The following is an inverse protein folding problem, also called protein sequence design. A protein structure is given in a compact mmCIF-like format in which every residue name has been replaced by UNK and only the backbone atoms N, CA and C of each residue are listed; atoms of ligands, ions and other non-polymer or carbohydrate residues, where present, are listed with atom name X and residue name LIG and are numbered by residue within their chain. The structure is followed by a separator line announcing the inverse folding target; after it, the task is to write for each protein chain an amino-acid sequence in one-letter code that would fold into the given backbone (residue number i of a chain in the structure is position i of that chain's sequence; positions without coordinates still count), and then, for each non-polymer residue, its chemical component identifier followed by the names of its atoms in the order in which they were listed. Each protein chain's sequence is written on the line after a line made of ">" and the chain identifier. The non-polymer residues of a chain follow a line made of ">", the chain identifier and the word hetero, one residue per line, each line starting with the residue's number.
data_IF_198503075833
#
_entry.id   IF_198503075833
#
_cell.length_a   1.000
_cell.length_b   1.000
_cell.length_c   1.000
_cell.angle_alpha   90.00
_cell.angle_beta   90.00
_cell.angle_gamma   90.00
#
_symmetry.space_group_name_H-M   'P 1'
#
loop_
_entity.id
_entity.type
_entity.pdbx_description
1 polymer ?
#
# COMPACT_ATOMS: atom_id res chain seq x y z
N UNK A 1 23.07 30.16 -16.37
CA UNK A 1 22.19 28.93 -16.16
C UNK A 1 21.94 28.22 -15.46
N UNK A 2 20.25 28.39 -14.71
CA UNK A 2 19.91 27.56 -13.83
C UNK A 2 19.82 26.15 -13.92
N UNK A 3 20.27 25.49 -12.63
CA UNK A 3 20.25 23.92 -13.17
C UNK A 3 18.85 23.30 -12.76
N UNK A 4 19.05 22.13 -13.59
CA UNK A 4 17.62 21.29 -13.21
C UNK A 4 17.58 20.01 -12.46
N UNK A 5 16.75 19.71 -11.71
CA UNK A 5 16.67 18.29 -10.97
C UNK A 5 15.69 17.93 -11.60
N UNK A 6 15.81 16.39 -11.64
CA UNK A 6 14.68 15.23 -12.48
C UNK A 6 14.06 14.65 -11.14
N UNK A 7 13.03 14.36 -10.56
CA UNK A 7 12.66 13.47 -9.51
C UNK A 7 12.14 12.50 -10.23
N UNK A 8 12.52 10.53 -10.30
CA UNK A 8 12.09 10.12 -10.80
C UNK A 8 11.33 9.51 -9.82
N UNK A 9 10.30 8.44 -10.55
CA UNK A 9 9.41 7.25 -9.34
C UNK A 9 9.03 6.31 -10.43
N UNK A 10 9.11 4.83 -9.99
CA UNK A 10 8.52 4.15 -10.86
C UNK A 10 7.12 3.89 -11.12
N UNK A 11 5.74 4.45 -10.49
CA UNK A 11 4.59 4.48 -10.96
C UNK A 11 4.18 6.18 -10.91
N UNK A 12 3.51 6.27 -12.13
CA UNK A 12 2.64 7.38 -12.20
C UNK A 12 1.86 7.98 -10.72
N UNK A 13 1.26 7.18 -10.48
CA UNK A 13 0.66 7.23 -8.82
C UNK A 13 1.57 8.32 -8.08
N UNK A 14 2.51 7.98 -7.87
CA UNK A 14 4.33 8.05 -7.04
C UNK A 14 4.25 9.56 -7.79
N UNK A 15 4.49 9.75 -9.03
CA UNK A 15 4.54 11.28 -9.28
C UNK A 15 3.92 11.85 -9.26
N UNK A 16 2.48 11.65 -9.20
CA UNK A 16 1.29 12.54 -8.92
C UNK A 16 1.63 12.77 -7.46
N UNK A 17 2.02 12.14 -6.75
CA UNK A 17 1.69 12.54 -5.19
C UNK A 17 2.80 13.30 -5.01
N UNK A 18 4.12 12.70 -5.58
CA UNK A 18 5.72 13.58 -5.54
C UNK A 18 5.04 14.83 -5.97
N UNK A 19 4.83 15.30 -6.95
CA UNK A 19 4.30 16.43 -7.62
C UNK A 19 3.50 17.49 -6.76
N UNK A 20 2.21 17.06 -6.14
CA UNK A 20 1.60 17.20 -4.91
C UNK A 20 2.53 17.91 -3.84
N UNK A 21 2.84 17.68 -3.27
CA UNK A 21 3.79 17.88 -2.37
C UNK A 21 4.72 18.38 -2.75
N UNK A 22 5.78 18.45 -3.82
CA UNK A 22 6.53 19.56 -3.88
C UNK A 22 6.02 20.86 -4.28
N UNK A 23 4.88 20.67 -5.01
CA UNK A 23 4.20 21.66 -5.12
C UNK A 23 3.45 22.43 -3.96
N UNK A 24 2.91 22.05 -2.97
CA UNK A 24 2.77 22.43 -1.90
C UNK A 24 3.50 23.19 -1.15
N UNK A 25 5.13 22.74 -1.12
CA UNK A 25 6.46 22.81 -0.62
C UNK A 25 6.62 24.38 -0.99
N UNK A 26 6.84 24.12 -2.30
CA UNK A 26 7.68 25.01 -3.00
C UNK A 26 7.16 25.59 -4.24
N UNK A 27 5.86 25.63 -4.51
CA UNK A 27 4.77 26.55 -5.62
C UNK A 27 4.89 25.52 -7.14
N UNK A 28 4.01 26.05 -7.64
CA UNK A 28 3.67 25.37 -8.64
C UNK A 28 4.63 26.07 -10.02
N UNK A 29 4.90 27.25 -9.93
CA UNK A 29 6.09 27.89 -10.71
C UNK A 29 7.08 27.15 -10.88
N UNK A 30 8.44 26.55 -9.84
CA UNK A 30 9.26 25.95 -9.61
C UNK A 30 9.15 24.21 -10.04
N UNK A 31 7.82 23.42 -9.41
CA UNK A 31 7.66 22.10 -9.66
C UNK A 31 6.99 21.78 -11.22
N UNK A 32 7.38 20.80 -11.93
CA UNK A 32 7.08 20.13 -13.57
C UNK A 32 6.49 18.37 -13.16
N UNK A 33 5.49 18.35 -13.86
CA UNK A 33 4.77 17.19 -13.87
C UNK A 33 5.21 16.40 -15.35
N UNK A 34 6.21 15.65 -15.60
CA UNK A 34 6.01 14.79 -16.86
C UNK A 34 5.84 13.62 -17.12
N UNK A 35 4.53 12.65 -17.15
CA UNK A 35 4.25 11.68 -17.08
C UNK A 35 3.83 11.51 -18.98
N UNK A 36 3.53 9.97 -18.61
CA UNK A 36 3.21 9.47 -20.86
C UNK A 36 1.99 9.95 -21.15
N UNK A 37 1.02 10.83 -20.23
CA UNK A 37 -0.52 11.16 -20.25
C UNK A 37 -0.46 12.61 -20.01
N UNK A 38 0.55 13.48 -19.37
CA UNK A 38 0.51 14.75 -18.46
C UNK A 38 1.54 15.27 -18.73
N UNK A 39 1.65 16.57 -19.05
CA UNK A 39 2.77 17.69 -19.06
C UNK A 39 2.30 18.84 -18.34
N UNK A 40 2.59 19.29 -17.35
CA UNK A 40 2.74 20.36 -16.64
C UNK A 40 3.94 20.99 -16.35
N UNK A 41 4.03 22.40 -16.52
CA UNK A 41 5.37 23.12 -16.10
C UNK A 41 6.71 22.51 -16.43
N UNK A 42 6.93 21.18 -17.96
CA UNK A 42 7.78 20.82 -18.31
C UNK A 42 9.64 21.61 -18.20
N UNK A 43 9.14 22.75 -18.57
CA UNK A 43 10.73 23.34 -18.15
C UNK A 43 11.07 24.06 -17.05
N UNK A 44 10.43 23.77 -15.80
CA UNK A 44 10.65 24.17 -14.54
C UNK A 44 11.83 23.70 -14.14
N UNK A 45 12.40 24.16 -12.86
CA UNK A 45 13.87 23.79 -12.51
C UNK A 45 13.55 22.79 -11.74
N UNK A 46 13.02 22.39 -11.43
CA UNK A 46 12.61 20.44 -10.15
C UNK A 46 11.31 20.05 -11.23
N UNK A 47 11.64 18.83 -12.12
CA UNK A 47 10.43 18.32 -12.86
C UNK A 47 10.16 16.66 -12.31
N UNK A 48 8.97 16.27 -11.49
CA UNK A 48 8.74 14.92 -11.73
C UNK A 48 8.57 14.21 -12.49
N UNK A 49 8.82 13.02 -12.77
CA UNK A 49 8.62 12.19 -13.86
C UNK A 49 8.23 10.48 -13.61
N UNK A 50 8.17 9.85 -14.31
CA UNK A 50 8.21 8.49 -14.81
C UNK A 50 9.63 7.92 -15.19
N UNK A 51 10.24 7.06 -14.59
CA UNK A 51 11.41 6.72 -14.88
C UNK A 51 11.87 6.60 -16.61
N UNK A 52 10.30 5.77 -16.86
CA UNK A 52 10.38 5.66 -18.67
C UNK A 52 10.38 6.76 -19.11
N UNK A 53 9.54 8.02 -18.76
CA UNK A 53 10.00 9.28 -19.33
C UNK A 53 11.41 9.93 -19.59
N UNK A 54 12.02 9.69 -18.41
CA UNK A 54 13.81 10.00 -18.39
C UNK A 54 14.44 8.90 -19.82
N UNK A 55 14.31 8.09 -19.24
CA UNK A 55 14.95 7.07 -20.01
C UNK A 55 14.81 7.40 -21.73
N UNK A 56 12.77 7.91 -21.92
CA UNK A 56 12.86 8.08 -23.54
C UNK A 56 13.53 9.47 -24.03
N UNK A 57 13.68 10.81 -23.52
CA UNK A 57 14.45 11.77 -23.04
C UNK A 57 15.94 11.06 -23.19
N UNK A 58 16.42 10.64 -22.90
CA UNK A 58 17.97 10.41 -22.92
C UNK A 58 18.02 9.70 -24.37
N UNK A 59 17.00 8.82 -24.27
CA UNK A 59 17.06 7.88 -26.22
C UNK A 59 16.98 9.15 -27.37
N UNK A 60 15.63 10.47 -27.02
CA UNK A 60 16.03 11.43 -28.01
C UNK A 60 16.85 12.13 -27.94
N UNK A 61 17.52 12.28 -27.01
CA UNK A 61 18.58 13.80 -27.12
C UNK A 61 17.54 15.08 -26.68
N UNK A 62 16.46 14.87 -25.68
CA UNK A 62 15.71 16.13 -25.91
C UNK A 62 16.21 17.12 -25.20
N UNK A 63 16.06 18.36 -25.25
CA UNK A 63 16.56 19.29 -25.22
C UNK A 63 16.28 20.26 -23.38
N UNK A 64 15.35 19.25 -23.44
CA UNK A 64 14.85 19.69 -21.64
C UNK A 64 15.81 19.13 -20.95
N UNK A 65 16.91 18.41 -21.42
CA UNK A 65 17.87 17.72 -20.79
C UNK A 65 19.00 18.55 -20.34
N UNK A 66 19.35 19.96 -20.88
CA UNK A 66 20.20 20.78 -21.13
C UNK A 66 20.65 21.80 -19.86
N UNK A 67 21.27 21.28 -19.03
CA UNK A 67 21.46 21.96 -17.81
C UNK A 67 21.19 21.04 -16.87
N UNK A 68 20.53 20.02 -16.92
CA UNK A 68 20.30 18.71 -15.81
C UNK A 68 21.86 18.66 -15.19
N UNK A 69 21.16 19.24 -14.05
CA UNK A 69 22.60 18.44 -12.92
C UNK A 69 22.52 17.45 -11.61
N UNK A 70 21.27 16.91 -11.63
CA UNK A 70 20.91 16.26 -10.32
C UNK A 70 19.78 15.15 -11.09
N UNK A 71 19.66 13.68 -10.80
CA UNK A 71 18.38 13.05 -10.36
C UNK A 71 18.19 12.64 -9.61
N UNK A 72 17.27 12.58 -9.13
CA UNK A 72 17.05 11.72 -7.45
C UNK A 72 15.66 10.56 -8.48
N UNK A 73 15.89 9.25 -7.91
CA UNK A 73 15.60 7.95 -8.35
C UNK A 73 14.80 7.45 -7.18
N UNK A 74 13.75 7.47 -7.62
CA UNK A 74 12.65 7.30 -5.64
C UNK A 74 12.53 5.54 -6.33
N UNK A 75 12.32 4.95 -4.63
CA UNK A 75 12.09 3.89 -4.88
C UNK A 75 13.39 2.46 -5.93
N UNK A 76 14.55 2.97 -5.49
CA UNK A 76 15.35 1.98 -6.43
C UNK A 76 15.25 0.46 -6.16
N UNK A 77 14.63 -0.18 -5.31
CA UNK A 77 14.88 -1.62 -5.01
C UNK A 77 13.28 -2.26 -6.06
N UNK A 78 13.22 -1.55 -6.92
CA UNK A 78 12.34 -1.28 -8.19
C UNK A 78 13.35 -1.78 -9.52
N UNK A 79 14.89 -1.76 -8.65
CA UNK A 79 15.92 -2.27 -10.29
C UNK A 79 15.61 -3.75 -9.88
N UNK A 80 15.10 -4.64 -8.81
CA UNK A 80 15.45 -6.09 -9.41
C UNK A 80 13.72 -6.91 -9.58
N UNK A 81 13.15 -5.31 -10.26
CA UNK A 81 11.88 -5.96 -10.52
C UNK A 81 12.30 -6.59 -12.36
N UNK A 82 11.67 -7.93 -12.61
CA UNK A 82 12.12 -8.07 -14.24
C UNK A 82 11.89 -7.81 -15.14
N UNK A 83 10.60 -6.89 -15.41
CA UNK A 83 10.23 -6.37 -16.07
C UNK A 83 10.26 -5.05 -15.97
N UNK A 84 11.18 -4.02 -15.11
CA UNK A 84 10.99 -2.61 -15.22
C UNK A 84 12.32 -2.18 -14.45
N UNK A 85 13.29 -3.40 -14.24
CA UNK A 85 14.54 -3.00 -13.86
C UNK A 85 15.66 -2.57 -14.92
N UNK A 86 15.12 -3.43 -16.05
CA UNK A 86 16.06 -2.56 -17.31
C UNK A 86 15.88 -0.84 -17.38
N UNK A 87 14.57 -0.47 -17.06
CA UNK A 87 14.73 1.00 -17.68
C UNK A 87 15.29 1.89 -16.97
N UNK A 88 15.91 1.58 -15.38
CA UNK A 88 16.56 2.11 -14.76
C UNK A 88 18.11 2.06 -14.80
N UNK A 89 18.33 0.85 -15.47
CA UNK A 89 19.66 0.57 -15.51
C UNK A 89 20.26 1.58 -17.02
N UNK A 90 19.15 1.41 -17.98
CA UNK A 90 19.21 2.43 -19.04
C UNK A 90 19.44 3.52 -18.72
N UNK A 91 18.86 4.18 -17.94
CA UNK A 91 19.18 5.91 -17.31
C UNK A 91 20.39 5.82 -16.50
N UNK A 92 20.54 5.06 -15.66
CA UNK A 92 22.40 4.96 -15.11
C UNK A 92 23.24 4.86 -15.59
N UNK A 93 23.03 4.27 -17.34
CA UNK A 93 23.88 3.78 -17.92
C UNK A 93 24.15 4.98 -18.68
N UNK A 94 23.70 5.77 -19.80
CA UNK A 94 22.94 6.80 -20.57
C UNK A 94 23.05 8.23 -19.61
N UNK A 95 22.94 8.51 -18.79
CA UNK A 95 23.27 9.53 -17.87
C UNK A 95 24.37 10.22 -18.58
N UNK A 96 24.53 11.50 -18.44
CA UNK A 96 25.98 11.97 -18.39
C UNK A 96 26.73 11.76 -17.17
N UNK A 97 28.04 12.10 -17.25
CA UNK A 97 28.87 11.53 -16.26
C UNK A 97 28.37 13.02 -14.95
N UNK A 98 28.66 13.99 -15.74
CA UNK A 98 28.68 15.14 -14.58
C UNK A 98 26.78 15.36 -13.66
N UNK A 99 26.42 14.53 -14.18
CA UNK A 99 25.04 14.92 -13.38
C UNK A 99 24.76 13.15 -12.36
N UNK A 100 24.96 14.42 -11.24
CA UNK A 100 24.85 13.59 -9.62
C UNK A 100 23.31 13.06 -9.85
N UNK A 101 23.42 11.84 -9.15
CA UNK A 101 22.56 10.87 -9.15
C UNK A 101 22.19 10.75 -7.38
N UNK A 102 20.86 10.75 -7.51
CA UNK A 102 20.49 10.46 -5.83
C UNK A 102 19.43 8.70 -6.13
N UNK A 103 19.76 8.14 -5.34
CA UNK A 103 19.01 6.87 -5.39
C UNK A 103 18.43 6.32 -3.67
N UNK A 104 17.05 6.68 -3.66
CA UNK A 104 16.14 6.68 -2.80
C UNK A 104 15.64 5.09 -2.58
N UNK A 105 15.59 4.21 -1.34
CA UNK A 105 14.72 3.28 -1.17
C UNK A 105 14.48 2.83 -0.15
N UNK A 106 13.48 2.27 0.41
CA UNK A 106 12.99 1.52 1.82
C UNK A 106 13.81 0.54 2.03
N UNK A 107 13.79 -0.92 0.83
CA UNK A 107 14.03 -1.83 1.42
C UNK A 107 15.18 -2.46 0.47
N UNK A 108 16.27 -2.29 0.55
CA UNK A 108 17.37 -3.12 0.12
C UNK A 108 18.33 -3.47 0.91
N UNK A 109 18.22 -5.18 0.63
CA UNK A 109 18.80 -5.64 1.74
C UNK A 109 20.51 -6.16 1.12
N UNK A 110 20.89 -5.39 -0.16
CA UNK A 110 21.82 -5.23 -0.50
C UNK A 110 22.42 -4.13 -1.25
N UNK A 111 22.50 -2.99 -0.41
CA UNK A 111 22.74 -2.17 -0.26
C UNK A 111 24.46 -1.54 -0.37
N UNK A 112 24.56 -2.24 -0.06
CA UNK A 112 26.59 -2.15 -0.37
C UNK A 112 26.60 -2.72 -1.71
N UNK A 113 26.41 -4.18 -1.97
CA UNK A 113 26.32 -4.51 -3.63
C UNK A 113 25.91 -3.53 -4.49
N UNK A 114 24.86 -3.24 -4.53
CA UNK A 114 24.11 -1.57 -5.36
C UNK A 114 25.22 -0.51 -5.52
N UNK A 115 25.61 0.08 -4.32
CA UNK A 115 26.28 1.07 -4.29
C UNK A 115 27.74 1.06 -4.78
N UNK A 116 28.22 -0.58 -4.78
CA UNK A 116 29.46 -0.95 -5.51
C UNK A 116 29.24 -0.95 -6.75
N UNK A 117 28.23 -1.91 -7.23
CA UNK A 117 27.45 -1.31 -8.97
C UNK A 117 27.55 -0.12 -9.46
N UNK A 118 26.98 0.97 -8.48
CA UNK A 118 27.44 2.38 -8.90
C UNK A 118 28.07 2.95 -8.99
N UNK A 119 29.16 2.35 -7.85
CA UNK A 119 30.59 3.07 -7.86
C UNK A 119 31.12 2.82 -9.06
N UNK A 120 31.11 1.52 -10.00
CA UNK A 120 32.07 1.32 -10.68
C UNK A 120 31.55 2.26 -12.20
N UNK A 121 30.34 2.34 -12.04
CA UNK A 121 29.43 3.08 -13.11
C UNK A 121 29.42 4.55 -13.34
N UNK A 122 29.51 5.43 -12.28
CA UNK A 122 29.22 6.48 -11.97
C UNK A 122 30.55 7.37 -11.19
N UNK A 123 31.09 6.58 -10.57
CA UNK A 123 32.44 7.07 -9.73
C UNK A 123 31.87 6.88 -8.30
N UNK A 124 32.38 8.36 -7.80
CA UNK A 124 32.72 7.92 -6.36
C UNK A 124 30.99 7.90 -5.57
N UNK A 125 30.50 7.02 -5.12
CA UNK A 125 29.18 6.92 -4.28
C UNK A 125 29.35 6.47 -3.21
N UNK A 126 28.28 7.76 -2.10
CA UNK A 126 28.46 6.88 -0.89
C UNK A 126 26.69 6.40 -0.35
N UNK A 127 27.46 5.15 -0.01
CA UNK A 127 25.83 4.59 0.67
C UNK A 127 25.68 4.76 1.78
N UNK A 128 24.45 5.25 2.00
CA UNK A 128 23.96 5.76 3.32
C UNK A 128 22.52 4.72 4.03
N UNK A 129 23.04 3.82 5.41
CA UNK A 129 22.14 3.01 5.35
C UNK A 129 21.63 3.36 6.76
N UNK A 130 20.05 3.59 7.12
CA UNK A 130 19.63 3.43 8.26
C UNK A 130 18.51 2.88 8.45
N UNK A 131 19.07 1.63 9.73
CA UNK A 131 17.86 0.70 9.57
C UNK A 131 16.90 1.32 10.72
N UNK A 132 17.24 2.61 11.62
CA UNK A 132 15.98 2.92 12.84
C UNK A 132 14.52 3.35 11.58
N UNK A 133 13.62 2.75 12.38
CA UNK A 133 11.83 2.66 11.75
C UNK A 133 11.42 3.71 12.92
N UNK A 134 11.47 4.84 12.76
CA UNK A 134 10.90 6.02 13.10
C UNK A 134 9.62 5.78 14.08
N UNK A 135 8.92 4.92 13.02
CA UNK A 135 7.25 4.42 13.25
C UNK A 135 7.37 2.76 14.21
N UNK A 136 7.96 2.29 15.28
CA UNK A 136 7.90 0.56 15.64
C UNK A 136 6.57 0.36 14.80
N UNK A 137 6.65 -1.13 14.56
CA UNK A 137 5.78 -1.78 13.91
C UNK A 137 5.32 -3.42 15.31
N UNK A 138 4.45 -3.47 15.55
CA UNK A 138 3.99 -4.09 16.34
C UNK A 138 3.07 -5.85 15.64
N UNK A 139 3.27 -6.69 15.79
CA UNK A 139 3.16 -7.47 14.94
C UNK A 139 1.81 -8.43 16.13
N UNK A 140 0.71 -8.83 15.49
CA UNK A 140 -0.32 -9.20 16.27
C UNK A 140 -1.07 -10.76 15.14
N UNK A 141 -1.52 -11.69 15.83
CA UNK A 141 -2.30 -12.69 15.78
C UNK A 141 -2.97 -12.72 16.24
N UNK A 142 -4.75 -12.52 15.73
CA UNK A 142 -5.93 -12.81 15.73
C UNK A 142 -6.31 -14.18 15.83
N UNK A 143 -6.77 -15.08 17.31
CA UNK A 143 -6.82 -16.45 17.39
C UNK A 143 -8.09 -16.49 17.78
N UNK A 144 -9.20 -16.90 16.90
CA UNK A 144 -10.52 -16.56 17.46
C UNK A 144 -11.07 -15.01 17.34
N UNK A 145 -11.61 -14.63 18.87
CA UNK A 145 -12.04 -13.44 19.10
C UNK A 145 -11.20 -12.34 19.65
N UNK A 146 -10.08 -13.02 20.16
CA UNK A 146 -9.01 -12.54 20.84
C UNK A 146 -7.63 -12.58 20.25
N UNK A 147 -6.93 -10.51 20.07
CA UNK A 147 -5.86 -10.64 19.55
C UNK A 147 -4.77 -10.90 20.68
N UNK A 148 -3.78 -11.56 20.00
CA UNK A 148 -2.09 -11.30 20.98
C UNK A 148 -1.06 -11.08 20.10
N UNK A 149 -0.47 -10.57 21.03
CA UNK A 149 0.71 -10.24 19.75
C UNK A 149 1.40 -11.55 19.83
N UNK A 150 2.29 -10.84 18.78
CA UNK A 150 3.03 -12.59 17.64
C UNK A 150 4.10 -12.98 18.53
N UNK A 151 5.12 -11.72 18.93
CA UNK A 151 5.98 -11.62 19.28
C UNK A 151 6.05 -10.94 20.85
N UNK A 152 7.24 -11.22 21.96
CA UNK A 152 7.25 -11.02 23.49
C UNK A 152 7.91 -9.58 23.20
N UNK A 153 7.17 -8.67 22.99
CA UNK A 153 7.76 -7.42 23.21
C UNK A 153 8.62 -6.65 24.74
N UNK A 154 7.65 -7.15 25.69
CA UNK A 154 8.12 -6.73 26.95
C UNK A 154 9.29 -7.18 27.62
N UNK A 155 9.68 -8.11 26.82
CA UNK A 155 10.87 -9.27 27.79
C UNK A 155 12.40 -9.07 27.13
N UNK A 156 12.77 -8.12 25.74
CA UNK A 156 13.24 -8.04 25.08
C UNK A 156 14.25 -9.09 24.63
N UNK A 157 13.05 -10.44 24.28
CA UNK A 157 14.28 -11.43 24.79
C UNK A 157 14.34 -12.08 22.82
N UNK A 158 15.21 -11.32 22.43
CA UNK A 158 16.21 -11.79 21.23
C UNK A 158 16.43 -13.52 21.66
N UNK A 159 15.56 -13.68 20.45
CA UNK A 159 16.13 -15.65 20.37
C UNK A 159 17.30 -15.76 19.85
N UNK A 160 17.60 -16.89 19.28
CA UNK A 160 18.99 -16.79 18.82
C UNK A 160 19.10 -16.41 17.56
N UNK A 161 20.05 -15.50 17.12
CA UNK A 161 20.10 -14.69 16.15
C UNK A 161 19.26 -13.44 15.64
N UNK A 162 18.96 -12.46 17.01
CA UNK A 162 18.64 -11.38 16.82
C UNK A 162 17.05 -11.65 16.55
N UNK A 163 16.49 -12.59 16.72
CA UNK A 163 14.84 -12.68 15.97
C UNK A 163 14.14 -12.58 17.56
N UNK A 164 12.76 -11.85 17.32
CA UNK A 164 12.00 -11.60 18.64
C UNK A 164 11.12 -13.47 18.84
N UNK A 165 10.94 -13.82 19.94
CA UNK A 165 10.66 -14.71 20.25
C UNK A 165 8.90 -14.60 20.42
N UNK A 166 8.63 -15.82 20.19
CA UNK A 166 6.77 -15.91 20.13
C UNK A 166 6.18 -15.67 21.26
N UNK A 167 5.21 -15.07 21.25
CA UNK A 167 4.78 -14.84 22.52
C UNK A 167 4.21 -16.36 23.43
N UNK A 168 4.80 -16.42 24.54
CA UNK A 168 4.10 -17.38 25.72
C UNK A 168 2.99 -17.61 25.50
N UNK A 169 2.17 -16.45 26.21
CA UNK A 169 0.51 -16.75 26.21
C UNK A 169 -0.10 -16.96 24.80
N UNK A 170 0.30 -16.17 23.79
CA UNK A 170 -0.10 -16.78 22.43
C UNK A 170 -0.03 -18.49 22.14
N UNK A 171 1.03 -18.96 22.29
CA UNK A 171 1.89 -20.49 22.35
C UNK A 171 0.53 -21.62 23.03
N UNK A 172 0.49 -20.79 24.28
CA UNK A 172 -0.11 -21.52 25.33
C UNK A 172 -1.63 -21.86 25.30
N UNK A 173 -2.34 -20.37 24.89
CA UNK A 173 -3.95 -20.06 24.29
C UNK A 173 -4.04 -21.11 22.77
N UNK A 174 -3.23 -21.39 21.86
CA UNK A 174 -3.38 -22.51 20.81
C UNK A 174 -3.10 -23.61 21.08
N UNK A 175 -2.03 -23.91 22.01
CA UNK A 175 -2.51 -25.43 23.05
C UNK A 175 -3.44 -26.02 23.63
N UNK A 176 -4.13 -24.73 24.39
CA UNK A 176 -5.50 -25.33 25.03
C UNK A 176 -6.36 -25.33 24.52
N UNK A 177 -6.75 -24.83 23.01
CA UNK A 177 -7.71 -24.54 22.05
C UNK A 177 -7.48 -25.75 21.48
N UNK A 178 -6.17 -26.40 20.71
CA UNK A 178 -6.20 -27.53 19.98
C UNK A 178 -6.31 -29.10 20.93
N UNK A 179 -6.24 -28.62 22.44
CA UNK A 179 -6.86 -29.99 23.22
C UNK A 179 -8.20 -29.43 23.57
N UNK A 180 -8.67 -28.80 23.74
CA UNK A 180 -10.29 -28.75 23.62
C UNK A 180 -10.85 -28.99 22.51
N UNK A 181 -10.41 -28.83 21.20
CA UNK A 181 -10.72 -29.23 19.88
C UNK A 181 -10.81 -30.76 20.11
N UNK A 182 -9.93 -31.58 20.81
CA UNK A 182 -9.34 -32.89 20.61
C UNK A 182 -10.72 -33.97 21.42
N UNK A 183 -11.40 -33.00 22.59
CA UNK A 183 -11.88 -33.16 23.88
C UNK A 183 -13.12 -33.65 23.26
N UNK A 184 -13.42 -32.65 22.33
CA UNK A 184 -14.88 -32.27 21.61
C UNK A 184 -15.11 -33.97 20.20
N UNK A 185 -14.11 -34.21 20.22
CA UNK A 185 -13.86 -34.89 18.58
C UNK A 185 -14.42 -36.25 19.62
N UNK A 186 -13.93 -36.60 20.74
CA UNK A 186 -13.99 -37.71 21.65
C UNK A 186 -15.42 -38.10 22.00
N UNK A 187 -16.49 -37.81 21.90
CA UNK A 187 -17.70 -38.25 22.22
C UNK A 187 -18.00 -39.10 20.86
N UNK A 188 -18.41 -40.26 21.53
CA UNK A 188 -19.00 -41.62 20.79
C UNK A 188 -20.00 -40.99 19.65
N UNK A 189 -19.54 -41.27 18.33
CA UNK A 189 -20.60 -40.50 17.26
C UNK A 189 -21.38 -42.22 17.51
N UNK A 190 -22.78 -42.14 17.75
CA UNK A 190 -23.63 -43.61 17.24
C UNK A 190 -23.85 -43.53 16.01
N UNK A 191 -23.09 -44.69 15.46
CA UNK A 191 -22.99 -45.03 14.19
C UNK A 191 -24.23 -45.15 13.46
N UNK A 192 -24.92 -44.34 13.08
CA UNK A 192 -26.07 -44.09 11.73
C UNK A 192 -25.24 -44.49 10.14
N UNK A 193 -25.62 -45.24 9.29
CA UNK A 193 -25.12 -45.78 8.27
C UNK A 193 -26.10 -44.55 7.39
N UNK A 194 -25.13 -43.80 6.47
CA UNK A 194 -25.67 -42.55 5.61
C UNK A 194 -25.48 -41.43 5.86
N UNK A 195 -24.21 -41.17 6.46
CA UNK A 195 -23.71 -39.84 6.63
C UNK A 195 -22.82 -39.36 6.01
N UNK A 196 -22.55 -39.05 4.93
CA UNK A 196 -21.01 -38.62 3.80
C UNK A 196 -20.10 -37.28 4.70
N UNK A 197 -19.17 -37.81 4.92
CA UNK A 197 -17.93 -37.82 5.69
C UNK A 197 -17.47 -36.09 5.59
N UNK A 198 -17.91 -35.63 6.81
CA UNK A 198 -17.39 -34.24 7.40
C UNK A 198 -16.65 -34.34 8.39
N UNK A 199 -15.14 -34.67 8.30
CA UNK A 199 -14.21 -34.91 9.24
C UNK A 199 -14.49 -33.66 10.49
N UNK A 200 -14.43 -33.89 11.44
CA UNK A 200 -14.57 -32.67 12.98
C UNK A 200 -13.88 -31.54 12.27
N UNK A 201 -14.72 -30.47 13.08
CA UNK A 201 -14.28 -29.44 13.60
C UNK A 201 -13.37 -28.45 13.14
N UNK A 202 -13.25 -28.11 11.60
CA UNK A 202 -12.33 -27.15 10.86
C UNK A 202 -12.06 -26.00 11.86
N UNK A 203 -11.37 -25.40 12.25
CA UNK A 203 -10.81 -24.44 12.84
C UNK A 203 -11.53 -23.18 11.72
N UNK A 204 -12.80 -22.95 12.13
CA UNK A 204 -13.16 -21.14 11.58
C UNK A 204 -12.60 -20.05 11.67
N UNK A 205 -11.95 -19.62 10.76
CA UNK A 205 -11.26 -18.13 10.92
C UNK A 205 -12.29 -16.87 11.40
N UNK A 206 -12.36 -16.11 12.01
CA UNK A 206 -12.92 -15.15 12.49
C UNK A 206 -13.71 -14.81 10.92
N UNK A 207 -14.90 -14.11 11.01
CA UNK A 207 -15.58 -13.60 10.02
C UNK A 207 -14.68 -12.19 9.78
N UNK A 208 -14.90 -11.70 8.48
CA UNK A 208 -14.11 -10.16 8.50
C UNK A 208 -14.75 -9.24 9.49
N UNK A 209 -16.20 -9.01 9.22
CA UNK A 209 -16.94 -8.37 10.59
C UNK A 209 -16.70 -8.46 12.00
N UNK A 210 -16.08 -9.57 12.51
CA UNK A 210 -15.77 -10.04 13.62
C UNK A 210 -14.50 -9.09 13.98
N UNK A 211 -13.25 -9.74 12.74
CA UNK A 211 -12.20 -8.83 12.78
C UNK A 211 -11.87 -7.54 12.86
N UNK A 212 -12.70 -6.81 12.01
CA UNK A 212 -12.62 -5.57 12.37
C UNK A 212 -13.24 -5.04 13.60
N UNK A 213 -14.88 -5.27 14.26
CA UNK A 213 -15.43 -5.30 15.02
C UNK A 213 -14.19 -5.59 16.44
N UNK A 214 -13.26 -6.42 16.05
CA UNK A 214 -12.60 -6.68 17.60
C UNK A 214 -10.88 -5.76 16.98
N UNK A 215 -10.76 -4.85 15.79
CA UNK A 215 -9.81 -3.85 15.60
C UNK A 215 -10.20 -2.87 16.29
N UNK A 216 -11.71 -2.71 16.38
CA UNK A 216 -11.86 -0.95 16.45
C UNK A 216 -12.18 -1.05 17.94
N UNK A 217 -12.23 -2.39 18.68
CA UNK A 217 -12.75 -2.13 20.34
C UNK A 217 -11.20 -2.15 20.63
N UNK A 218 -10.29 -2.79 19.98
CA UNK A 218 -8.72 -2.21 20.44
C UNK A 218 -8.07 -1.10 20.25
N UNK A 219 -9.17 -0.16 19.57
CA UNK A 219 -8.70 1.22 19.06
C UNK A 219 -7.50 1.05 17.46
N UNK A 220 -7.33 -0.01 17.13
CA UNK A 220 -6.61 -1.01 15.83
C UNK A 220 -7.09 0.06 14.23
N UNK A 221 -8.05 0.96 14.71
CA UNK A 221 -8.58 1.41 13.32
C UNK A 221 -7.94 2.94 13.16
N UNK A 222 -7.28 3.09 11.72
CA UNK A 222 -7.96 2.43 10.57
C UNK A 222 -7.34 1.18 10.28
N UNK A 223 -7.72 0.11 9.58
CA UNK A 223 -7.00 -0.70 8.58
C UNK A 223 -7.44 -0.95 7.30
N UNK A 224 -6.04 -1.33 6.95
CA UNK A 224 -5.64 -1.57 5.33
C UNK A 224 -5.74 -3.40 5.46
N UNK A 225 -6.49 -4.00 4.88
CA UNK A 225 -6.84 -5.47 4.83
C UNK A 225 -6.21 -6.31 3.16
N UNK A 226 -4.94 -6.52 3.24
CA UNK A 226 -4.41 -6.84 1.67
C UNK A 226 -5.24 -7.87 1.13
N UNK A 227 -6.08 -8.37 0.36
CA UNK A 227 -6.61 -9.34 -0.40
C UNK A 227 -6.29 -9.46 -1.78
N UNK A 228 -5.64 -10.33 -2.40
CA UNK A 228 -4.93 -10.52 -4.09
C UNK A 228 -5.55 -10.84 -4.76
N UNK A 229 -6.82 -10.26 -5.16
CA UNK A 229 -7.92 -10.95 -6.11
C UNK A 229 -9.17 -9.54 -6.02
N UNK A 230 -9.48 -9.09 -7.13
CA UNK A 230 -10.54 -8.09 -7.09
C UNK A 230 -11.68 -8.14 -6.89
N UNK A 231 -11.74 -9.45 -7.49
CA UNK A 231 -13.53 -9.25 -7.11
C UNK A 231 -13.30 -10.34 -5.55
N UNK A 232 -11.85 -10.53 -5.08
CA UNK A 232 -12.20 -10.84 -3.54
C UNK A 232 -11.98 -9.62 -2.84
N UNK A 233 -11.76 -8.63 -2.82
CA UNK A 233 -11.90 -7.19 -2.42
C UNK A 233 -13.20 -6.47 -2.16
N UNK A 234 -14.01 -6.49 -3.63
CA UNK A 234 -15.69 -6.22 -3.65
C UNK A 234 -16.61 -7.72 -2.60
N UNK A 235 -15.88 -8.45 -2.89
CA UNK A 235 -16.67 -9.57 -2.20
C UNK A 235 -16.52 -9.21 -0.55
N UNK A 236 -15.30 -8.78 -0.08
CA UNK A 236 -15.07 -8.32 1.39
C UNK A 236 -15.84 -7.05 1.53
N UNK A 237 -16.09 -6.40 0.98
CA UNK A 237 -16.80 -5.34 1.35
C UNK A 237 -18.72 -5.56 1.48
N UNK A 238 -18.93 -6.51 0.27
CA UNK A 238 -20.26 -7.39 0.55
C UNK A 238 -20.31 -8.19 1.70
N UNK A 239 -19.39 -8.35 2.02
CA UNK A 239 -19.81 -9.89 3.10
C UNK A 239 -19.75 -8.75 4.17
N UNK A 240 -19.00 -7.24 4.63
CA UNK A 240 -19.38 -6.46 5.71
C UNK A 240 -20.96 -5.70 5.15
N UNK A 241 -21.39 -5.48 4.12
CA UNK A 241 -22.53 -4.99 4.14
C UNK A 241 -23.66 -5.13 4.66
N UNK A 242 -23.34 -7.15 4.52
CA UNK A 242 -24.52 -8.34 5.34
C UNK A 242 -24.81 -8.31 6.48
N UNK A 243 -23.63 -7.43 7.50
CA UNK A 243 -23.71 -7.26 8.31
C UNK A 243 -24.15 -5.80 9.18
N UNK A 244 -24.50 -5.63 10.28
CA UNK A 244 -24.72 -4.27 11.34
C UNK A 244 -23.60 -3.58 11.30
N UNK A 245 -22.79 -3.92 10.69
CA UNK A 245 -21.40 -2.82 10.90
C UNK A 245 -21.45 -1.98 10.75
N UNK A 246 -20.98 -0.91 11.33
CA UNK A 246 -21.01 1.21 11.04
C UNK A 246 -19.65 1.45 11.64
N UNK A 247 -19.02 1.69 11.11
CA UNK A 247 -17.75 2.58 11.85
C UNK A 247 -17.47 4.16 11.78
N UNK A 248 -18.66 4.63 11.13
CA UNK A 248 -18.96 6.24 10.74
C UNK A 248 -19.89 6.42 11.69
N UNK A 249 -19.97 8.15 12.04
CA UNK A 249 -21.13 8.60 13.00
C UNK A 249 -21.48 9.55 11.87
N UNK A 250 -22.83 9.92 12.66
CA UNK A 250 -23.66 10.92 11.26
C UNK A 250 -23.32 12.12 11.13
N UNK A 251 -22.42 12.81 11.24
CA UNK A 251 -21.67 13.56 10.87
C UNK A 251 -20.26 13.31 9.61
N UNK A 252 -19.94 12.16 9.98
CA UNK A 252 -19.11 11.35 9.19
C UNK A 252 -19.79 11.18 7.68
N UNK A 253 -21.03 10.65 7.93
CA UNK A 253 -22.10 10.15 6.84
C UNK A 253 -22.43 11.19 5.85
N UNK A 254 -22.75 12.66 6.40
CA UNK A 254 -22.74 13.65 5.94
C UNK A 254 -21.81 13.92 4.88
N UNK A 255 -20.60 14.52 5.52
CA UNK A 255 -19.21 14.30 5.25
C UNK A 255 -18.98 13.54 3.48
N UNK A 256 -18.96 12.42 3.75
CA UNK A 256 -18.91 11.17 3.10
C UNK A 256 -19.93 11.24 1.62
N UNK A 257 -21.47 11.77 1.61
CA UNK A 257 -22.21 11.92 0.72
C UNK A 257 -21.77 13.24 0.24
N UNK A 258 -21.43 14.06 0.61
CA UNK A 258 -21.14 15.39 0.20
C UNK A 258 -19.94 15.24 -0.77
N UNK A 259 -19.10 14.58 -0.71
CA UNK A 259 -17.83 14.10 -1.51
C UNK A 259 -18.01 13.19 -2.36
N UNK A 260 -18.89 12.00 -1.99
CA UNK A 260 -19.52 11.42 -3.34
C UNK A 260 -20.57 12.32 -4.32
N UNK A 261 -20.98 13.13 -3.67
CA UNK A 261 -22.11 14.00 -4.50
C UNK A 261 -21.12 14.93 -5.32
N UNK A 262 -20.30 15.19 -5.15
CA UNK A 262 -19.38 16.32 -5.72
C UNK A 262 -18.47 15.43 -7.07
N UNK A 263 -18.04 14.13 -6.51
CA UNK A 263 -17.57 13.65 -7.47
C UNK A 263 -17.96 12.77 -8.25
N UNK A 264 -19.39 12.28 -8.39
CA UNK A 264 -19.91 11.94 -9.03
C UNK A 264 -20.90 12.70 -9.83
N UNK A 265 -21.14 13.81 -9.52
CA UNK A 265 -22.09 15.04 -10.25
C UNK A 265 -22.40 14.65 -11.98
N UNK A 266 -21.13 14.40 -12.57
CA UNK A 266 -21.22 14.53 -13.85
C UNK A 266 -21.69 12.86 -14.30
N UNK A 267 -21.93 12.11 -13.56
CA UNK A 267 -22.77 10.47 -14.39
C UNK A 267 -24.11 10.32 -14.16
N UNK A 268 -24.23 10.35 -15.77
CA UNK A 268 -25.61 9.84 -15.63
C UNK A 268 -26.20 8.86 -14.91
N UNK A 269 -27.77 8.82 -14.55
CA UNK A 269 -28.22 8.00 -13.79
C UNK A 269 -28.79 6.15 -14.21
N UNK A 270 -27.93 6.62 -15.73
CA UNK A 270 -28.21 5.02 -16.08
C UNK A 270 -27.38 4.44 -16.10
N UNK A 271 -26.33 4.84 -15.52
CA UNK A 271 -24.43 3.96 -15.77
C UNK A 271 -24.29 3.85 -14.23
N UNK A 272 -25.49 4.65 -13.36
CA UNK A 272 -25.09 4.42 -11.60
C UNK A 272 -25.62 2.99 -11.13
N UNK A 273 -26.70 2.29 -12.24
CA UNK A 273 -27.54 0.90 -12.24
C UNK A 273 -26.25 -0.10 -12.06
N UNK A 274 -25.50 0.21 -13.21
CA UNK A 274 -24.41 -0.87 -14.17
C UNK A 274 -23.25 -0.95 -13.39
N UNK A 275 -22.90 0.53 -12.49
CA UNK A 275 -21.77 0.61 -11.65
C UNK A 275 -21.54 0.01 -10.34
N UNK A 276 -22.76 -0.60 -9.87
CA UNK A 276 -22.83 -0.70 -8.10
C UNK A 276 -22.66 0.59 -7.59
N UNK A 277 -23.19 1.38 -7.92
CA UNK A 277 -22.62 2.61 -7.30
C UNK A 277 -23.65 2.74 -6.33
N UNK A 278 -24.92 2.16 -5.91
CA UNK A 278 -25.49 2.40 -4.22
C UNK A 278 -25.11 1.57 -3.49
N UNK A 279 -24.34 0.12 -4.22
CA UNK A 279 -23.91 -0.59 -3.19
C UNK A 279 -22.67 -0.10 -2.53
N UNK A 280 -21.77 0.45 -3.46
CA UNK A 280 -20.33 0.82 -3.22
C UNK A 280 -20.25 2.53 -2.23
N UNK A 281 -21.41 3.25 -2.48
CA UNK A 281 -22.10 4.07 -1.85
C UNK A 281 -22.56 3.62 -0.18
N UNK A 282 -22.72 2.66 0.06
CA UNK A 282 -23.64 2.31 0.91
C UNK A 282 -22.13 1.41 1.99
N UNK A 283 -21.48 1.10 1.00
CA UNK A 283 -20.15 0.57 1.93
C UNK A 283 -19.09 1.82 2.45
N UNK A 284 -18.84 2.98 1.42
CA UNK A 284 -18.45 4.42 2.12
C UNK A 284 -18.78 4.97 3.00
N UNK A 285 -20.47 5.20 3.09
CA UNK A 285 -21.03 5.47 4.45
C UNK A 285 -20.68 4.85 5.56
N UNK A 286 -20.96 3.61 5.42
CA UNK A 286 -20.13 3.10 7.14
C UNK A 286 -19.04 2.72 7.13
N UNK A 287 -18.23 3.32 5.95
CA UNK A 287 -16.11 3.77 6.39
C UNK A 287 -16.01 2.39 5.89
N UNK A 288 -16.42 1.68 5.26
CA UNK A 288 -15.57 0.19 4.31
C UNK A 288 -15.51 0.41 3.07
N UNK A 289 -14.09 0.51 2.40
CA UNK A 289 -14.22 0.74 0.91
C UNK A 289 -13.13 -0.74 0.29
N UNK A 290 -13.42 -1.06 -1.08
CA UNK A 290 -12.47 -1.66 -1.43
C UNK A 290 -11.56 -0.88 -2.45
N UNK A 291 -10.32 -1.03 -2.42
CA UNK A 291 -9.36 -0.32 -3.34
C UNK A 291 -8.81 -1.36 -4.19
N UNK A 292 -8.98 -1.64 -5.77
CA UNK A 292 -8.12 -1.95 -6.74
C UNK A 292 -7.86 -1.44 -7.78
N UNK A 293 -7.11 -1.84 -9.02
CA UNK A 293 -6.44 -1.13 -9.93
C UNK A 293 -8.00 -1.17 -11.26
N UNK A 294 -9.00 -1.98 -10.61
CA UNK A 294 -10.03 -2.60 -11.62
C UNK A 294 -10.85 -1.30 -11.52
N UNK A 295 -10.77 -0.86 -10.09
CA UNK A 295 -12.40 0.08 -9.79
C UNK A 295 -11.94 1.62 -11.05
N UNK A 296 -13.36 2.35 -11.47
CA UNK A 296 -13.02 3.50 -12.02
C UNK A 296 -12.78 4.43 -11.35
N UNK A 297 -11.78 5.41 -12.11
CA UNK A 297 -10.83 6.41 -11.78
C UNK A 297 -11.62 7.15 -10.80
N UNK A 298 -12.76 7.43 -11.11
CA UNK A 298 -13.54 8.68 -10.09
C UNK A 298 -14.23 7.57 -9.00
N UNK A 299 -14.38 6.96 -8.69
CA UNK A 299 -14.34 5.51 -7.41
C UNK A 299 -13.08 5.49 -6.90
N UNK A 300 -12.49 5.00 -6.88
CA UNK A 300 -11.36 4.86 -6.61
C UNK A 300 -10.33 5.87 -6.10
N UNK A 301 -10.32 7.41 -6.97
CA UNK A 301 -9.82 8.50 -6.86
C UNK A 301 -10.69 8.88 -4.72
N UNK A 302 -12.12 9.03 -5.04
CA UNK A 302 -13.01 9.28 -4.27
C UNK A 302 -12.68 8.74 -2.68
N UNK A 303 -12.28 7.23 -2.83
CA UNK A 303 -12.04 6.17 -1.68
C UNK A 303 -10.70 6.82 -1.15
N UNK A 304 -9.48 7.11 -1.87
CA UNK A 304 -8.49 7.89 -1.74
C UNK A 304 -8.31 9.01 -0.84
N UNK A 305 -9.39 10.04 -1.02
CA UNK A 305 -9.60 11.34 -0.93
C UNK A 305 -10.73 11.01 0.49
N UNK A 306 -11.65 9.99 0.39
CA UNK A 306 -11.96 9.99 2.05
C UNK A 306 -10.74 9.19 2.74
N UNK A 307 -10.28 8.19 2.56
CA UNK A 307 -9.45 7.53 3.66
C UNK A 307 -8.09 8.97 3.67
N UNK A 308 -7.85 9.57 3.07
CA UNK A 308 -7.35 10.53 3.42
C UNK A 308 -7.43 11.38 4.48
N UNK A 309 -8.84 11.61 4.66
CA UNK A 309 -9.49 12.57 5.13
C UNK A 309 -10.07 11.95 6.72
N UNK A 310 -9.79 10.60 7.09
CA UNK A 310 -9.54 9.56 8.17
C UNK A 310 -11.71 9.06 8.13
N UNK A 311 -12.18 9.63 7.05
CA UNK A 311 -13.31 9.02 7.19
C UNK A 311 -13.92 7.21 6.58
N UNK A 312 -12.71 6.87 6.10
CA UNK A 312 -12.41 5.22 5.84
C UNK A 312 -12.21 4.57 7.24
N UNK A 313 -12.62 3.68 7.51
CA UNK A 313 -11.99 3.06 8.87
C UNK A 313 -11.18 1.43 8.54
#
# INVERSE_FOLDING_TARGET
>A
AGQKCFYTTPIKALSNQKHNDLVRRYGPERIGLLTGDQSINGDAPVVVMTTEVLRNMLYAGSETLRALAYVVMDEVHFLADRMRGAVWEEVILHLPEEVRLVSLSATVSNAEEFGGWIKTVRGDTTVVVDEHRPVPLWQHVLVGKRLFDLFDYDRGAEGPGGRHRVDPELVRHIAHRREADRLVDWQPRRRGPGGRHGGPGLYRPPSRPDVIATLDREGLLPAITFIFSRAGCDAAVKQCLRSSLRLTTDADRARIAEVIDRRCADLADADLAVLDYYEWREGLLRGLAAHHAGMLPIFRHTVEELFTAGLIK
#
